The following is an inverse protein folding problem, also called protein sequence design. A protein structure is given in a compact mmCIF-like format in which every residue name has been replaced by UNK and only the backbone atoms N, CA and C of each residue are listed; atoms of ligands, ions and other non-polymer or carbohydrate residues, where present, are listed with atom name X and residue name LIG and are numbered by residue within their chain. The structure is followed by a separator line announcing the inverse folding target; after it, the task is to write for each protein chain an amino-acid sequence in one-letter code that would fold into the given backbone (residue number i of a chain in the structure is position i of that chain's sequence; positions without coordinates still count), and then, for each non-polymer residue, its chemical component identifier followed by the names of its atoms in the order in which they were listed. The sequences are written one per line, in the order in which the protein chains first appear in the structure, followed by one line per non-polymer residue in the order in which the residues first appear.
data_IF_613015871227
#
_entry.id   IF_613015871227
#
_cell.length_a   1.000
_cell.length_b   1.000
_cell.length_c   1.000
_cell.angle_alpha   90.00
_cell.angle_beta   90.00
_cell.angle_gamma   90.00
#
_symmetry.space_group_name_H-M   'P 1'
#
loop_
_entity.id
_entity.type
_entity.pdbx_description
1 polymer ?
#
# COMPACT_ATOMS: atom_id res chain seq x y z
N UNK A 1 15.74 -21.67 -37.32
CA UNK A 1 15.68 -20.50 -36.87
C UNK A 1 14.17 -20.13 -36.67
N UNK A 2 13.24 -19.52 -35.47
CA UNK A 2 14.59 -19.06 -34.60
C UNK A 2 13.80 -20.16 -33.36
N UNK A 3 14.97 -20.41 -32.06
CA UNK A 3 14.20 -20.75 -31.39
C UNK A 3 14.81 -19.70 -30.11
N UNK A 4 13.68 -18.33 -30.13
CA UNK A 4 14.24 -18.08 -29.49
C UNK A 4 13.10 -17.93 -27.89
N UNK A 5 14.24 -18.76 -26.71
CA UNK A 5 13.89 -18.38 -25.77
C UNK A 5 12.17 -18.41 -24.74
N UNK A 6 11.94 -19.61 -24.44
CA UNK A 6 11.01 -19.93 -23.41
C UNK A 6 11.01 -18.96 -21.85
N UNK A 7 12.43 -18.60 -21.88
CA UNK A 7 13.18 -17.93 -20.75
C UNK A 7 13.15 -16.78 -20.28
N UNK A 8 12.52 -15.58 -21.23
CA UNK A 8 11.96 -14.52 -20.92
C UNK A 8 10.46 -13.77 -20.80
N UNK A 9 9.33 -14.65 -20.78
CA UNK A 9 8.06 -14.23 -20.43
C UNK A 9 8.10 -15.08 -18.97
N UNK A 10 8.24 -13.94 -18.22
CA UNK A 10 7.67 -13.69 -16.71
C UNK A 10 6.21 -14.33 -16.64
N UNK A 11 6.37 -15.38 -16.02
CA UNK A 11 4.56 -15.51 -15.79
C UNK A 11 3.86 -14.75 -15.51
N UNK A 12 2.35 -14.84 -15.86
CA UNK A 12 1.87 -13.63 -15.09
C UNK A 12 1.32 -13.82 -13.66
N UNK A 13 1.30 -15.19 -13.93
CA UNK A 13 0.92 -15.30 -12.02
C UNK A 13 2.05 -14.91 -11.42
N UNK A 14 3.60 -14.48 -11.81
CA UNK A 14 4.77 -14.17 -11.03
C UNK A 14 4.71 -12.42 -11.08
N UNK A 15 3.77 -11.95 -12.08
CA UNK A 15 3.56 -10.17 -12.24
C UNK A 15 2.83 -10.14 -11.33
N UNK A 16 1.51 -10.89 -10.71
CA UNK A 16 0.56 -10.67 -10.43
C UNK A 16 1.02 -10.43 -8.92
N UNK A 17 1.88 -12.02 -8.32
CA UNK A 17 2.38 -11.96 -6.93
C UNK A 17 3.50 -10.57 -6.89
N UNK A 18 4.06 -10.12 -7.86
CA UNK A 18 5.39 -9.09 -7.67
C UNK A 18 4.47 -7.82 -7.26
N UNK A 19 3.15 -7.36 -8.25
CA UNK A 19 2.76 -6.18 -8.00
C UNK A 19 1.79 -6.20 -6.80
N UNK A 20 1.09 -7.04 -6.68
CA UNK A 20 -0.34 -7.22 -5.67
C UNK A 20 0.02 -5.81 -4.67
N UNK A 21 1.03 -6.12 -3.66
CA UNK A 21 1.28 -5.18 -2.90
C UNK A 21 1.76 -3.69 -2.97
N UNK A 22 1.66 -3.56 -4.44
CA UNK A 22 2.10 -2.16 -5.15
C UNK A 22 0.93 -1.65 -5.45
N UNK A 23 0.08 -2.21 -5.92
CA UNK A 23 -1.42 -1.98 -6.73
C UNK A 23 -2.77 -1.74 -5.22
N UNK A 24 -2.09 -2.15 -4.41
CA UNK A 24 -2.83 -2.09 -3.19
C UNK A 24 -2.35 -1.03 -2.49
N UNK A 25 -1.33 -0.60 -2.37
CA UNK A 25 -0.66 0.33 -1.50
C UNK A 25 -0.79 2.12 -2.49
N UNK A 26 -0.86 1.73 -3.64
CA UNK A 26 -1.58 3.10 -4.79
C UNK A 26 -2.94 3.27 -4.21
N UNK A 27 -3.56 1.89 -4.32
CA UNK A 27 -5.14 3.07 -3.99
C UNK A 27 -5.57 3.09 -2.56
N UNK A 28 -4.99 2.32 -1.50
CA UNK A 28 -5.31 3.13 -0.25
C UNK A 28 -4.54 4.28 -0.06
N UNK A 29 -3.78 4.73 -0.78
CA UNK A 29 -2.92 6.39 -0.75
C UNK A 29 -4.18 7.19 -1.68
N UNK A 30 -4.42 6.92 -2.74
CA UNK A 30 -5.78 7.35 -3.52
C UNK A 30 -7.14 7.50 -2.21
N UNK A 31 -7.68 7.04 -0.88
CA UNK A 31 -8.00 7.09 -0.07
C UNK A 31 -9.09 6.15 -0.43
N UNK A 32 -8.86 4.90 -0.67
CA UNK A 32 -9.67 3.49 -1.06
C UNK A 32 -9.51 3.38 1.10
N UNK A 33 -11.03 2.79 1.40
CA UNK A 33 -10.80 2.29 2.40
C UNK A 33 -9.99 0.49 1.95
N UNK A 34 -10.10 -0.12 3.53
CA UNK A 34 -8.93 -1.67 3.20
C UNK A 34 -9.85 -2.12 2.39
N UNK A 35 -10.85 -2.80 2.62
CA UNK A 35 -11.96 -3.64 1.69
C UNK A 35 -11.67 -3.15 0.36
N UNK A 36 -12.11 -1.93 0.23
CA UNK A 36 -12.48 -1.32 -1.31
C UNK A 36 -11.03 -1.69 -1.93
N UNK A 37 -9.82 -1.19 -1.22
CA UNK A 37 -8.75 -1.30 -1.16
C UNK A 37 -7.88 -3.08 -2.18
N UNK A 38 -8.90 -3.70 -1.18
CA UNK A 38 -8.61 -5.24 -1.57
C UNK A 38 -9.50 -5.73 -2.84
N UNK A 39 -10.48 -5.30 -2.72
CA UNK A 39 -11.31 -5.61 -4.27
C UNK A 39 -11.13 -5.12 -5.42
N UNK A 40 -10.87 -3.47 -5.52
CA UNK A 40 -10.37 -2.86 -6.48
C UNK A 40 -8.26 -3.32 -7.18
N UNK A 41 -8.08 -3.88 -6.39
CA UNK A 41 -6.99 -4.37 -6.53
C UNK A 41 -7.21 -5.89 -7.23
N UNK A 42 -8.36 -6.53 -6.82
CA UNK A 42 -8.51 -7.85 -7.40
C UNK A 42 -8.88 -7.34 -8.91
N UNK A 43 -10.23 -6.48 -9.21
CA UNK A 43 -10.65 -6.19 -10.36
C UNK A 43 -9.31 -5.64 -10.96
N UNK A 44 -8.40 -5.03 -10.84
CA UNK A 44 -6.97 -4.53 -11.16
C UNK A 44 -6.11 -5.57 -12.06
N UNK A 45 -6.03 -6.93 -11.51
CA UNK A 45 -5.46 -8.20 -11.85
C UNK A 45 -6.48 -8.76 -12.88
N UNK A 46 -7.71 -8.67 -12.69
CA UNK A 46 -8.56 -9.69 -13.69
C UNK A 46 -8.49 -8.89 -14.93
N UNK A 47 -9.10 -7.28 -14.93
CA UNK A 47 -8.47 -6.75 -16.18
C UNK A 47 -7.47 -6.86 -16.88
N UNK A 48 -6.22 -6.95 -15.99
CA UNK A 48 -4.55 -7.32 -16.18
C UNK A 48 -4.39 -8.57 -16.70
N UNK A 49 -5.17 -9.61 -16.19
CA UNK A 49 -4.92 -10.87 -17.04
C UNK A 49 -5.89 -11.24 -18.14
N UNK A 50 -6.43 -10.17 -18.80
CA UNK A 50 -7.98 -10.61 -19.45
C UNK A 50 -7.13 -9.67 -21.15
N UNK A 51 -6.45 -8.84 -20.84
CA UNK A 51 -6.23 -8.02 -21.72
C UNK A 51 -4.48 -8.60 -22.18
N UNK A 52 -4.09 -8.74 -23.27
CA UNK A 52 -2.96 -8.44 -24.55
C UNK A 52 -1.82 -7.85 -22.88
N UNK A 53 -0.33 -8.63 -23.12
CA UNK A 53 0.51 -7.26 -22.34
C UNK A 53 1.53 -7.90 -22.47
N UNK A 54 2.39 -7.16 -23.32
CA UNK A 54 3.72 -7.31 -23.21
C UNK A 54 5.05 -6.54 -22.33
N UNK A 55 5.51 -7.49 -21.58
CA UNK A 55 6.46 -7.41 -20.48
C UNK A 55 7.74 -6.38 -21.08
N UNK A 56 7.79 -5.17 -20.60
CA UNK A 56 8.44 -4.38 -21.15
C UNK A 56 9.49 -3.46 -19.59
N UNK A 57 9.38 -4.79 -18.80
CA UNK A 57 10.43 -4.38 -17.34
C UNK A 57 9.10 -3.89 -15.95
N UNK A 58 10.05 -4.04 -14.60
CA UNK A 58 9.23 -3.26 -13.50
C UNK A 58 8.60 -2.20 -14.07
N UNK A 59 9.32 -1.34 -13.93
CA UNK A 59 8.64 0.42 -13.90
C UNK A 59 7.34 0.14 -14.93
N UNK A 60 7.62 -0.25 -15.95
CA UNK A 60 6.85 -0.14 -16.90
C UNK A 60 5.77 -0.95 -16.36
N UNK A 61 5.79 -2.24 -16.15
CA UNK A 61 4.60 -3.14 -15.65
C UNK A 61 3.84 -2.15 -14.36
N UNK A 62 4.52 -1.48 -13.35
CA UNK A 62 3.96 -1.12 -12.25
C UNK A 62 3.08 0.28 -12.62
N UNK A 63 3.50 0.91 -13.98
CA UNK A 63 3.05 2.09 -14.23
C UNK A 63 1.70 1.84 -14.84
N UNK A 64 1.96 0.40 -15.83
CA UNK A 64 0.52 -0.12 -16.43
C UNK A 64 -0.76 -0.63 -15.53
N UNK A 65 0.01 -1.19 -14.55
CA UNK A 65 -1.18 -1.87 -13.41
C UNK A 65 -1.45 -0.32 -13.09
N UNK A 66 -0.88 0.69 -12.33
CA UNK A 66 -1.77 2.09 -11.79
C UNK A 66 -2.31 2.24 -13.19
N UNK A 67 -2.50 2.23 -13.64
CA UNK A 67 -3.61 3.39 -15.13
C UNK A 67 -4.68 2.57 -14.98
N UNK A 68 -4.45 1.33 -14.60
CA UNK A 68 -5.43 0.36 -14.78
C UNK A 68 -6.42 0.55 -13.54
N UNK A 69 -5.35 0.67 -12.18
CA UNK A 69 -6.06 0.68 -10.84
C UNK A 69 -6.93 2.03 -10.73
N UNK A 70 -6.33 3.25 -11.27
CA UNK A 70 -6.66 4.46 -11.04
C UNK A 70 -8.31 4.30 -12.15
N UNK A 71 -8.26 3.76 -13.38
CA UNK A 71 -9.69 3.64 -13.81
C UNK A 71 -10.41 3.46 -13.11
N UNK A 72 -9.92 2.12 -12.63
CA UNK A 72 -11.21 1.37 -11.65
C UNK A 72 -11.79 2.55 -10.55
N UNK A 73 -10.45 2.32 -9.56
CA UNK A 73 -11.09 3.59 -9.31
C UNK A 73 -11.73 4.75 -8.34
N UNK A 74 -11.59 5.53 -9.90
CA UNK A 74 -12.38 6.35 -10.81
C UNK A 74 -13.86 6.27 -10.89
N UNK A 75 -13.78 4.98 -11.66
CA UNK A 75 -15.37 4.40 -11.75
C UNK A 75 -16.42 4.57 -10.66
N UNK A 76 -15.59 3.65 -9.59
CA UNK A 76 -16.26 3.16 -8.29
C UNK A 76 -16.50 4.59 -7.38
N UNK A 77 -16.09 5.82 -7.75
CA UNK A 77 -15.86 6.98 -6.78
C UNK A 77 -16.95 7.52 -7.44
N UNK A 78 -17.46 7.79 -8.97
CA UNK A 78 -18.17 8.74 -9.77
C UNK A 78 -19.74 7.57 -9.28
N UNK A 79 -19.72 6.47 -9.15
CA UNK A 79 -20.63 5.43 -8.66
C UNK A 79 -21.35 6.57 -7.15
N UNK A 80 -20.28 6.57 -6.56
CA UNK A 80 -20.44 7.25 -5.03
C UNK A 80 -20.73 8.56 -4.98
N UNK A 81 -20.58 9.54 -5.84
CA UNK A 81 -21.86 10.79 -6.46
C UNK A 81 -20.45 11.67 -5.04
N UNK A 82 -19.01 11.06 -4.84
CA UNK A 82 -18.15 11.77 -3.85
C UNK A 82 -16.75 11.81 -4.43
N UNK A 83 -16.35 13.11 -5.78
CA UNK A 83 -15.08 13.27 -6.42
C UNK A 83 -15.36 14.39 -7.35
N UNK A 84 -13.82 15.24 -6.30
CA UNK A 84 -13.38 16.42 -7.27
C UNK A 84 -11.93 16.04 -8.24
N UNK A 85 -12.31 16.45 -9.38
CA UNK A 85 -11.17 15.36 -10.21
C UNK A 85 -9.74 15.81 -9.62
N UNK A 86 -9.75 17.16 -9.03
CA UNK A 86 -8.43 17.92 -8.80
C UNK A 86 -7.14 16.84 -8.22
N UNK A 87 -7.69 16.48 -6.91
CA UNK A 87 -7.69 16.16 -5.94
C UNK A 87 -6.38 14.67 -6.36
N UNK A 88 -6.73 14.41 -7.23
CA UNK A 88 -6.50 12.91 -7.64
C UNK A 88 -5.51 12.88 -8.74
N UNK A 89 -4.95 13.95 -9.01
CA UNK A 89 -3.69 14.38 -10.71
C UNK A 89 -2.56 14.75 -9.12
N UNK A 90 -2.99 15.20 -8.13
CA UNK A 90 -2.28 15.99 -6.80
C UNK A 90 -1.44 14.78 -6.08
N UNK A 91 -2.72 13.90 -5.50
CA UNK A 91 -2.24 12.76 -5.03
C UNK A 91 -0.97 11.95 -6.20
N UNK A 92 -1.33 11.67 -7.53
CA UNK A 92 -0.21 11.27 -8.10
C UNK A 92 0.62 11.30 -8.40
N UNK A 93 1.02 13.12 -8.08
CA UNK A 93 2.53 13.78 -8.37
C UNK A 93 3.24 13.46 -6.83
N UNK A 94 2.56 13.40 -5.96
CA UNK A 94 3.16 13.22 -4.65
C UNK A 94 3.73 11.73 -4.67
N UNK A 95 2.18 10.55 -5.31
CA UNK A 95 3.37 9.71 -5.35
C UNK A 95 4.22 8.87 -5.74
N UNK A 96 4.48 9.47 -7.00
CA UNK A 96 5.19 9.40 -8.21
C UNK A 96 6.53 9.71 -7.41
N UNK A 97 6.69 10.92 -6.79
CA UNK A 97 8.14 11.65 -6.37
C UNK A 97 8.22 10.30 -4.55
N UNK A 98 7.38 9.78 -4.37
CA UNK A 98 7.66 9.06 -3.02
C UNK A 98 7.84 7.61 -3.12
N UNK A 99 7.05 6.90 -3.90
CA UNK A 99 7.01 5.55 -4.50
C UNK A 99 7.95 5.06 -4.91
N UNK A 100 9.14 5.92 -5.84
CA UNK A 100 10.34 5.23 -6.60
C UNK A 100 9.91 4.15 -7.37
N UNK A 101 11.04 3.60 -8.02
CA UNK A 101 10.98 2.32 -8.25
C UNK A 101 11.13 1.11 -7.20
N UNK A 102 11.51 1.43 -6.38
CA UNK A 102 11.02 0.22 -5.26
C UNK A 102 9.82 -0.40 -5.40
N UNK A 103 9.13 -1.65 -4.86
CA UNK A 103 8.29 -2.33 -4.65
C UNK A 103 8.10 -1.97 -3.00
N UNK A 104 8.85 -1.31 -2.46
CA UNK A 104 8.34 -0.97 -1.25
C UNK A 104 8.63 -2.09 -0.17
N UNK A 105 9.87 -2.85 -0.48
CA UNK A 105 10.79 -3.67 0.23
C UNK A 105 11.78 -2.67 0.98
N UNK A 106 12.40 -2.00 0.77
CA UNK A 106 13.03 -1.35 1.60
C UNK A 106 12.50 -0.83 2.59
N UNK A 107 11.49 0.05 2.26
CA UNK A 107 10.45 0.43 3.60
C UNK A 107 9.63 -0.51 4.37
N UNK A 108 9.56 -1.95 4.12
CA UNK A 108 9.31 -2.60 4.52
C UNK A 108 10.09 -3.37 6.02
N UNK A 109 11.09 -3.39 5.02
CA UNK A 109 12.30 -3.68 6.03
C UNK A 109 12.98 -2.63 6.75
N UNK A 110 12.96 -1.34 6.69
CA UNK A 110 12.80 -0.39 7.44
C UNK A 110 12.29 -0.08 8.79
N UNK A 111 11.04 -0.46 8.39
CA UNK A 111 9.99 -0.81 8.92
C UNK A 111 10.02 -1.57 10.13
N UNK A 112 10.36 -2.77 9.72
CA UNK A 112 10.55 -3.87 10.79
C UNK A 112 11.84 -3.76 11.65
N UNK A 113 12.57 -2.93 11.35
CA UNK A 113 13.51 -2.52 12.25
C UNK A 113 13.32 -1.55 13.23
N UNK A 114 12.27 -0.33 12.56
CA UNK A 114 11.69 0.82 13.45
C UNK A 114 10.89 0.36 14.26
N UNK A 115 10.20 -0.75 13.73
CA UNK A 115 9.03 -1.54 15.02
C UNK A 115 10.00 -1.98 15.84
N UNK A 116 10.77 -1.98 15.93
CA UNK A 116 11.59 -2.75 17.37
C UNK A 116 11.76 -1.70 18.15
N UNK A 117 12.10 -0.82 17.45
CA UNK A 117 12.53 1.07 18.59
C UNK A 117 11.20 1.14 19.37
N UNK A 118 10.25 0.68 19.21
CA UNK A 118 8.96 1.08 20.05
C UNK A 118 9.15 -0.09 21.29
N UNK A 119 9.09 0.95 22.13
CA UNK A 119 9.08 0.16 23.42
C UNK A 119 8.24 0.40 24.58
N UNK A 120 7.27 -0.39 25.49
CA UNK A 120 6.80 0.20 26.32
C UNK A 120 5.00 -0.22 25.62
N UNK A 121 4.54 0.49 26.15
CA UNK A 121 2.70 0.56 25.99
C UNK A 121 2.46 1.37 24.21
N UNK A 122 3.88 1.83 23.80
CA UNK A 122 3.77 2.20 22.29
C UNK A 122 3.81 1.41 21.30
N UNK A 123 4.86 0.29 21.31
CA UNK A 123 5.10 -0.94 21.35
C UNK A 123 3.76 -1.79 20.86
N UNK A 124 3.80 -2.33 22.71
CA UNK A 124 1.87 -3.27 22.42
C UNK A 124 0.77 -2.80 22.05
N UNK A 125 0.64 -1.30 21.90
CA UNK A 125 -0.57 -0.40 21.18
C UNK A 125 -0.42 -0.91 19.73
N UNK A 126 0.86 -0.62 18.91
CA UNK A 126 0.91 -0.54 17.68
C UNK A 126 0.72 -2.47 17.63
N UNK A 127 1.41 -3.67 17.89
CA UNK A 127 1.05 -4.43 17.69
C UNK A 127 -0.35 -5.50 17.95
N UNK A 128 -1.50 -4.81 19.07
CA UNK A 128 -2.47 -4.78 19.19
C UNK A 128 -3.41 -4.50 17.67
N UNK A 129 -3.08 -3.13 18.01
CA UNK A 129 -3.75 -2.61 16.36
C UNK A 129 -3.58 -2.80 14.87
N UNK A 130 -2.56 -3.05 14.50
CA UNK A 130 -1.82 -3.62 13.47
C UNK A 130 -1.74 -4.96 13.07
N UNK A 131 -1.56 -5.72 14.10
CA UNK A 131 -1.27 -7.30 14.28
C UNK A 131 -2.45 -8.25 14.31
N UNK A 132 -3.19 -7.51 15.44
CA UNK A 132 -4.68 -8.45 16.11
C UNK A 132 -5.67 -7.73 15.53
N UNK A 133 -5.68 -6.44 15.09
CA UNK A 133 -7.03 -6.01 14.77
C UNK A 133 -7.97 -5.21 15.59
N UNK A 134 -7.55 -4.94 16.48
CA UNK A 134 -8.32 -4.81 17.65
C UNK A 134 -8.72 -2.99 17.79
N UNK A 135 -9.73 -2.93 18.38
CA UNK A 135 -10.33 -1.64 18.68
C UNK A 135 -9.79 -0.57 19.22
N UNK A 136 -9.52 0.70 19.45
CA UNK A 136 -9.11 1.49 20.14
C UNK A 136 -9.48 1.48 21.61
N UNK A 137 -10.84 1.07 21.54
CA UNK A 137 -11.72 0.72 23.10
C UNK A 137 -10.65 -0.39 23.72
N UNK A 138 -10.66 -1.42 22.80
CA UNK A 138 -10.62 -2.73 23.53
C UNK A 138 -8.95 -2.75 23.95
N UNK A 139 -8.09 -2.12 22.68
CA UNK A 139 -6.75 -1.33 23.28
C UNK A 139 -6.62 -0.80 24.50
N UNK A 140 -7.50 0.20 24.73
CA UNK A 140 -7.20 0.61 25.86
C UNK A 140 -7.68 0.17 27.20
N UNK A 141 -8.45 -0.74 27.04
CA UNK A 141 -8.89 -1.44 28.53
C UNK A 141 -7.57 -2.26 28.51
N UNK A 142 -6.95 -3.08 27.50
CA UNK A 142 -5.95 -4.26 27.84
C UNK A 142 -4.79 -3.18 28.17
N UNK A 143 -4.60 -2.36 27.81
CA UNK A 143 -3.29 -1.46 28.39
C UNK A 143 -3.78 -0.69 29.62
N UNK A 144 -4.71 -0.79 30.28
CA UNK A 144 -5.56 0.13 31.49
C UNK A 144 -5.12 1.65 31.20
N UNK A 145 -5.50 1.82 29.62
CA UNK A 145 -5.48 3.12 29.65
C UNK A 145 -6.78 4.17 28.76
N UNK A 146 -7.23 5.37 28.88
CA UNK A 146 -8.40 6.11 28.14
C UNK A 146 -8.13 6.14 26.55
N UNK A 147 -9.42 6.12 26.25
CA UNK A 147 -9.25 5.24 24.69
C UNK A 147 -8.85 6.73 23.82
N UNK A 148 -9.10 8.01 24.06
CA UNK A 148 -8.31 9.48 23.82
C UNK A 148 -6.67 9.26 24.05
N UNK A 149 -6.21 8.48 25.01
CA UNK A 149 -4.84 8.06 25.03
C UNK A 149 -4.37 7.03 24.15
N UNK A 150 -4.86 6.33 24.00
CA UNK A 150 -4.43 5.03 22.68
C UNK A 150 -4.02 5.83 21.38
N UNK A 151 -5.23 6.98 21.10
CA UNK A 151 -5.72 7.71 19.98
C UNK A 151 -4.42 8.36 19.86
N UNK A 152 -3.89 9.24 20.23
CA UNK A 152 -2.47 9.96 21.12
C UNK A 152 -1.39 9.06 20.95
N UNK A 153 -0.99 7.95 21.67
CA UNK A 153 -0.03 7.12 21.36
C UNK A 153 -0.03 6.55 20.17
N UNK A 154 -0.66 6.05 19.48
CA UNK A 154 -0.37 5.47 17.93
C UNK A 154 -0.14 6.35 17.06
N UNK A 155 -0.69 7.93 17.47
CA UNK A 155 -0.07 9.39 16.75
C UNK A 155 1.03 9.36 16.72
N UNK A 156 1.59 9.38 17.97
CA UNK A 156 2.88 9.53 18.06
C UNK A 156 3.67 8.46 17.56
N UNK A 157 3.56 6.94 18.10
CA UNK A 157 4.22 5.66 17.34
C UNK A 157 4.49 6.05 15.92
N UNK A 158 3.46 6.11 15.13
CA UNK A 158 3.43 6.62 13.60
C UNK A 158 4.48 7.59 13.41
N UNK A 159 3.87 8.41 14.15
CA UNK A 159 5.44 9.77 14.04
C UNK A 159 6.47 9.15 13.72
N UNK A 160 7.01 8.26 14.90
CA UNK A 160 8.19 8.08 15.39
C UNK A 160 8.82 7.15 13.97
N UNK A 161 7.62 6.36 13.86
CA UNK A 161 8.47 5.81 12.90
C UNK A 161 8.45 5.75 11.64
N UNK A 162 7.61 6.64 11.48
CA UNK A 162 8.01 7.84 10.10
C UNK A 162 9.17 8.06 10.08
N UNK A 163 9.80 9.00 10.97
CA UNK A 163 11.43 9.70 11.06
C UNK A 163 12.33 8.75 10.91
N UNK A 164 11.87 7.58 11.58
CA UNK A 164 12.84 6.06 11.58
C UNK A 164 12.88 6.08 10.57
N UNK A 165 11.58 5.82 9.57
CA UNK A 165 12.30 5.18 8.44
C UNK A 165 12.94 5.77 7.50
N UNK A 166 12.27 7.60 7.38
CA UNK A 166 12.76 8.47 6.59
C UNK A 166 14.71 8.82 6.91
N UNK A 167 15.16 8.09 8.22
CA UNK A 167 16.08 8.83 8.62
C UNK A 167 17.45 7.37 8.09
N UNK A 168 16.33 5.74 7.82
CA UNK A 168 17.08 4.72 7.08
C UNK A 168 17.26 4.59 5.49
N UNK A 169 16.57 5.44 5.18
CA UNK A 169 16.00 5.71 3.44
C UNK A 169 16.57 6.64 2.82
N UNK A 170 17.56 7.73 3.85
CA UNK A 170 18.46 8.54 3.18
C UNK A 170 19.37 8.43 2.63
#
# INVERSE_FOLDING_TARGET
MEALSMAEQLDRETLVRRHHVGVWRYLRFLGCEREQADDLTQETFLVFLRKPFDYNGHASTSAYLRKIARFIYLEARRRSATTDAATIEEAERVFAETAGESDGADYLDALAECVKTLAGKAGDAVKLQYGEQRSQEEIAELLGMKPNGIKTLLQRARAHLRDCIERRLR
#
